data_IF_073012252705
#
_entry.id   IF_073012252705
#
_cell.length_a   1.000
_cell.length_b   1.000
_cell.length_c   1.000
_cell.angle_alpha   90.00
_cell.angle_beta   90.00
_cell.angle_gamma   90.00
#
_symmetry.space_group_name_H-M   'P 1'
#
loop_
_entity.id
_entity.type
_entity.pdbx_description
1 polymer ?
#
# COMPACT_ATOMS: atom_id res chain seq x y z
N UNK A 1 -22.84 25.42 -17.70
CA UNK A 1 -21.80 24.58 -17.33
C UNK A 1 -21.80 23.49 -16.54
N UNK A 2 -21.66 22.04 -17.05
CA UNK A 2 -21.89 21.01 -16.61
C UNK A 2 -20.95 21.00 -15.35
N UNK A 3 -21.41 20.63 -14.26
CA UNK A 3 -20.72 20.93 -12.74
C UNK A 3 -19.68 19.55 -13.12
N UNK A 4 -17.78 19.41 -12.57
CA UNK A 4 -17.19 18.76 -12.88
C UNK A 4 -17.96 17.32 -11.89
N UNK A 5 -17.68 16.42 -12.86
CA UNK A 5 -18.18 14.81 -12.47
C UNK A 5 -17.68 14.98 -10.73
N UNK A 6 -18.08 14.45 -10.04
CA UNK A 6 -17.59 14.21 -8.76
C UNK A 6 -16.26 12.96 -8.71
N UNK A 7 -15.93 12.68 -8.29
CA UNK A 7 -14.81 11.36 -7.89
C UNK A 7 -15.64 9.70 -7.84
N UNK A 8 -15.47 9.01 -9.16
CA UNK A 8 -15.86 7.41 -8.89
C UNK A 8 -15.51 6.80 -8.02
N UNK A 9 -14.13 6.81 -7.37
CA UNK A 9 -13.16 6.09 -6.48
C UNK A 9 -12.28 6.74 -5.80
N UNK A 10 -11.55 6.42 -4.58
CA UNK A 10 -10.78 7.03 -4.28
C UNK A 10 -9.75 5.63 -3.70
N UNK A 11 -8.06 6.37 -4.39
CA UNK A 11 -7.37 5.01 -3.87
C UNK A 11 -5.87 5.84 -3.10
N UNK A 12 -6.19 5.01 -1.76
CA UNK A 12 -5.30 5.57 -0.76
C UNK A 12 -3.97 5.03 -0.77
N UNK A 13 -2.74 5.60 -0.90
CA UNK A 13 -1.40 5.21 0.00
C UNK A 13 -1.36 5.37 1.46
N UNK A 14 -0.66 4.35 1.88
CA UNK A 14 -0.49 4.53 3.25
C UNK A 14 -1.96 4.20 4.34
N UNK A 15 -1.82 4.30 5.52
CA UNK A 15 -3.17 4.16 6.51
C UNK A 15 -3.42 5.43 6.75
N UNK A 16 -2.48 6.78 6.55
CA UNK A 16 -2.73 7.97 7.11
C UNK A 16 -3.68 8.36 5.82
N UNK A 17 -3.44 8.40 4.66
CA UNK A 17 -4.66 8.37 3.42
C UNK A 17 -5.65 7.89 3.68
N UNK A 18 -5.79 6.33 3.89
CA UNK A 18 -6.56 5.38 4.53
C UNK A 18 -7.69 5.67 5.40
N UNK A 19 -7.59 6.30 6.12
CA UNK A 19 -8.18 7.38 7.22
C UNK A 19 -9.15 8.59 6.56
N UNK A 20 -8.63 9.09 5.86
CA UNK A 20 -8.79 10.02 4.75
C UNK A 20 -10.18 9.38 4.03
N UNK A 21 -9.57 8.50 3.08
CA UNK A 21 -10.86 7.33 2.18
C UNK A 21 -12.16 7.36 3.13
N UNK A 22 -11.69 6.03 4.05
CA UNK A 22 -12.69 6.05 5.00
C UNK A 22 -13.78 6.86 5.60
N UNK A 23 -13.29 8.53 5.59
CA UNK A 23 -14.32 9.16 6.18
C UNK A 23 -14.87 10.01 4.76
N UNK A 24 -13.93 9.93 3.37
CA UNK A 24 -14.50 10.31 2.12
C UNK A 24 -15.74 9.35 1.77
N UNK A 25 -15.71 7.74 1.71
CA UNK A 25 -16.55 6.79 1.93
C UNK A 25 -17.56 6.67 2.74
N UNK A 26 -18.03 6.81 3.82
CA UNK A 26 -19.16 7.32 4.74
C UNK A 26 -19.60 9.03 4.27
N UNK A 27 -18.97 9.84 3.99
CA UNK A 27 -19.79 11.10 3.91
C UNK A 27 -20.07 11.16 2.09
N UNK A 28 -19.71 10.97 1.52
CA UNK A 28 -19.77 11.19 -0.10
C UNK A 28 -20.25 9.41 -0.61
N UNK A 29 -20.26 8.36 -0.03
CA UNK A 29 -20.67 7.47 -0.48
C UNK A 29 -19.59 6.75 -1.42
N UNK A 30 -18.61 7.41 -1.64
CA UNK A 30 -17.45 7.30 -3.04
C UNK A 30 -16.79 5.90 -2.37
N UNK A 31 -16.20 4.62 -2.67
CA UNK A 31 -15.94 3.63 -2.59
C UNK A 31 -14.04 4.06 -2.51
N UNK A 32 -13.30 3.02 -2.15
CA UNK A 32 -11.92 3.12 -1.84
C UNK A 32 -11.18 2.25 -1.73
N UNK A 33 -10.28 2.05 -2.64
CA UNK A 33 -9.31 1.12 -3.22
C UNK A 33 -7.93 1.31 -1.43
N UNK A 34 -7.30 0.86 -1.41
CA UNK A 34 -6.19 0.99 -0.46
C UNK A 34 -4.92 0.39 -0.80
N UNK A 35 -3.23 0.44 -1.10
CA UNK A 35 -2.34 0.15 -0.80
C UNK A 35 -1.95 0.74 0.60
N UNK A 36 -1.07 -0.49 1.29
CA UNK A 36 -0.44 -0.53 2.44
C UNK A 36 1.03 0.40 2.27
N UNK A 37 1.96 0.10 1.48
CA UNK A 37 2.94 0.18 0.98
C UNK A 37 4.07 -0.94 2.66
N UNK A 38 3.81 -0.49 3.61
CA UNK A 38 4.32 -0.84 4.88
C UNK A 38 3.07 -1.62 6.00
N UNK A 39 2.72 -2.53 6.47
CA UNK A 39 2.10 -2.63 7.06
C UNK A 39 2.70 -2.64 8.75
N UNK A 40 1.71 -2.23 9.74
CA UNK A 40 2.25 -1.87 10.99
C UNK A 40 2.66 -3.10 11.99
N UNK A 41 2.40 -3.95 12.10
CA UNK A 41 2.52 -5.59 12.88
C UNK A 41 3.62 -5.80 11.94
N UNK A 42 4.00 -6.10 10.69
CA UNK A 42 4.96 -6.47 9.77
C UNK A 42 6.45 -5.62 10.10
N UNK A 43 6.36 -4.49 10.04
CA UNK A 43 7.10 -3.14 10.56
C UNK A 43 7.65 -3.78 12.15
N UNK A 44 7.23 -3.70 13.22
CA UNK A 44 6.96 -3.90 14.53
C UNK A 44 7.62 -5.01 14.43
N UNK A 45 7.42 -6.50 13.66
CA UNK A 45 7.95 -7.70 13.98
C UNK A 45 9.62 -7.61 13.66
N UNK A 46 9.83 -6.68 12.25
CA UNK A 46 11.24 -6.87 11.68
C UNK A 46 12.00 -5.22 12.59
N UNK A 47 11.39 -4.51 12.76
CA UNK A 47 12.46 -3.04 13.72
C UNK A 47 12.73 -3.24 15.00
N UNK A 48 11.53 -3.93 15.74
CA UNK A 48 11.14 -3.94 17.23
C UNK A 48 11.03 -2.65 18.31
N UNK A 49 11.77 -2.54 18.04
CA UNK A 49 11.92 -0.96 19.63
C UNK A 49 12.35 0.07 18.38
N UNK A 50 12.80 -0.28 17.38
CA UNK A 50 12.82 1.17 16.62
C UNK A 50 12.04 1.21 15.84
N UNK A 51 10.92 1.06 15.86
CA UNK A 51 9.55 0.85 15.12
C UNK A 51 9.14 2.26 16.18
N UNK A 52 9.24 3.75 15.23
CA UNK A 52 8.41 4.47 16.05
C UNK A 52 7.18 5.77 16.09
N UNK A 53 6.65 4.20 15.16
CA UNK A 53 5.13 4.47 15.09
C UNK A 53 4.53 4.15 16.27
N UNK A 54 2.91 4.56 16.65
CA UNK A 54 2.38 4.89 18.04
C UNK A 54 1.55 2.89 17.45
N UNK A 55 1.56 2.60 18.46
CA UNK A 55 0.73 0.84 18.72
C UNK A 55 -0.60 1.12 18.09
N UNK A 56 -1.43 2.55 18.02
CA UNK A 56 -2.58 2.95 17.51
C UNK A 56 -2.86 1.97 16.16
N UNK A 57 -1.61 2.61 15.40
CA UNK A 57 -1.63 2.01 13.84
C UNK A 57 -2.04 0.45 13.76
N UNK A 58 -2.29 -0.48 14.34
CA UNK A 58 -2.71 -1.49 14.18
C UNK A 58 -3.98 -1.56 14.15
N UNK A 59 -4.57 -1.01 15.25
CA UNK A 59 -6.03 -0.70 14.99
C UNK A 59 -6.46 -0.19 14.12
N UNK A 60 -6.22 0.98 13.68
CA UNK A 60 -6.41 1.93 12.85
C UNK A 60 -6.45 1.06 11.42
N UNK A 61 -4.78 -0.29 10.94
CA UNK A 61 -5.05 -0.68 9.92
C UNK A 61 -6.02 -1.55 9.62
N UNK A 62 -6.10 -2.02 10.98
CA UNK A 62 -7.36 -3.53 11.16
C UNK A 62 -8.56 -2.88 10.72
N UNK A 63 -9.15 -1.45 11.23
CA UNK A 63 -10.23 -0.99 10.72
C UNK A 63 -10.28 -1.23 9.12
N UNK A 64 -8.97 -0.05 8.65
CA UNK A 64 -9.40 0.51 7.49
C UNK A 64 -9.14 -1.21 6.09
N UNK A 65 -8.56 -2.19 6.97
CA UNK A 65 -8.40 -3.08 6.06
C UNK A 65 -9.83 -3.82 6.03
N UNK A 66 -10.98 -3.83 6.82
CA UNK A 66 -12.30 -4.40 7.19
C UNK A 66 -13.33 -3.22 6.46
N UNK A 67 -13.17 -2.38 6.15
CA UNK A 67 -14.00 -0.97 5.31
C UNK A 67 -13.48 -0.63 3.91
N UNK A 68 -11.83 -0.91 3.46
CA UNK A 68 -11.97 -0.96 2.04
C UNK A 68 -12.51 -1.73 0.89
N UNK A 69 -13.00 -1.19 -0.01
CA UNK A 69 -13.63 -2.05 -1.18
C UNK A 69 -13.03 -2.97 -1.71
N UNK A 70 -11.44 -2.58 -1.54
CA UNK A 70 -10.26 -3.24 -2.00
C UNK A 70 -9.11 -3.17 -1.23
N UNK A 71 -8.59 -3.94 -1.24
CA UNK A 71 -7.02 -4.03 -0.64
C UNK A 71 -5.90 -4.48 -1.76
N UNK A 72 -4.75 -3.57 -2.20
CA UNK A 72 -4.30 -3.92 -2.95
C UNK A 72 -2.97 -4.67 -2.70
N UNK A 73 -2.12 -5.70 -2.58
CA UNK A 73 -1.02 -6.46 -2.36
C UNK A 73 -0.30 -6.37 -3.59
N UNK A 74 1.34 -5.65 -2.77
CA UNK A 74 2.24 -5.48 -3.97
C UNK A 74 3.35 -6.44 -4.01
N UNK A 75 3.12 -7.62 -3.53
CA UNK A 75 3.64 -8.81 -3.58
C UNK A 75 2.88 -10.21 -2.66
N UNK A 76 3.31 -11.40 -3.29
CA UNK A 76 2.85 -12.56 -2.16
C UNK A 76 3.11 -12.38 -0.71
N UNK A 77 3.93 -11.92 -0.48
CA UNK A 77 3.76 -11.90 0.77
C UNK A 77 3.24 -10.56 1.90
N UNK A 78 2.63 -9.53 0.82
CA UNK A 78 1.99 -8.99 1.66
C UNK A 78 0.30 -9.37 1.34
N UNK A 79 0.44 -10.33 0.19
CA UNK A 79 -1.06 -11.26 0.58
C UNK A 79 -0.84 -11.80 1.92
N UNK A 80 0.00 -12.68 1.49
CA UNK A 80 0.18 -13.36 3.25
C UNK A 80 -0.19 -12.90 4.34
N UNK A 81 0.17 -11.63 4.43
CA UNK A 81 0.26 -10.42 5.77
C UNK A 81 -0.92 -9.80 6.31
N UNK A 82 -1.61 -9.63 5.17
CA UNK A 82 -2.77 -9.50 5.01
C UNK A 82 -3.61 -10.13 5.52
N UNK A 83 -3.63 -11.81 5.19
CA UNK A 83 -4.61 -12.32 4.97
C UNK A 83 -4.41 -13.03 6.98
N UNK A 84 -2.71 -13.06 7.18
CA UNK A 84 -2.56 -13.92 8.30
C UNK A 84 -2.68 -13.17 9.72
N UNK A 85 -2.50 -11.69 9.53
CA UNK A 85 -1.94 -10.69 10.47
C UNK A 85 -3.41 -9.77 10.48
N UNK A 86 -3.83 -9.25 9.39
CA UNK A 86 -5.09 -8.34 9.70
C UNK A 86 -6.43 -9.05 9.40
N UNK A 87 -6.33 -10.24 9.33
CA UNK A 87 -8.09 -11.36 8.64
C UNK A 87 -8.65 -10.64 7.95
N UNK A 88 -7.67 -10.06 6.44
CA UNK A 88 -8.53 -9.11 5.84
C UNK A 88 -9.37 -10.63 4.95
N UNK A 89 -10.11 -9.80 4.25
CA UNK A 89 -11.37 -11.27 3.43
C UNK A 89 -10.53 -11.12 2.21
N UNK A 90 -10.41 -12.57 1.86
CA UNK A 90 -9.64 -12.99 0.44
C UNK A 90 -9.91 -12.23 -0.88
N UNK A 91 -11.57 -11.99 -0.75
CA UNK A 91 -12.46 -11.66 -2.45
C UNK A 91 -12.01 -10.08 -2.37
N UNK A 92 -11.42 -9.68 -1.36
CA UNK A 92 -11.18 -7.67 -0.99
C UNK A 92 -9.84 -7.65 -1.76
N UNK A 93 -9.03 -8.74 -1.68
CA UNK A 93 -7.62 -8.55 -2.23
C UNK A 93 -7.27 -8.48 -3.73
N UNK A 94 -6.31 -7.70 -3.98
CA UNK A 94 -6.08 -7.85 -5.36
C UNK A 94 -4.34 -7.88 -5.66
N UNK A 95 -4.04 -8.99 -6.13
CA UNK A 95 -2.02 -8.76 -6.49
C UNK A 95 -2.13 -7.62 -7.63
N UNK A 96 -1.57 -6.53 -7.35
CA UNK A 96 -0.84 -5.65 -8.25
C UNK A 96 0.74 -5.55 -8.15
N UNK A 97 1.69 -6.35 -8.48
CA UNK A 97 2.87 -5.78 -8.04
C UNK A 97 3.66 -4.71 -8.82
N UNK A 98 4.20 -4.16 -8.28
CA UNK A 98 5.25 -2.75 -8.24
C UNK A 98 6.18 -2.98 -9.57
N UNK A 99 5.65 -1.96 -10.46
CA UNK A 99 6.55 -1.55 -11.52
C UNK A 99 7.78 -1.42 -11.49
N UNK A 100 8.96 -1.22 -12.08
CA UNK A 100 10.14 -0.62 -12.73
C UNK A 100 10.28 0.14 -13.60
N UNK A 101 10.98 1.48 -13.84
CA UNK A 101 11.81 2.04 -15.44
C UNK A 101 12.38 0.74 -15.95
N UNK A 102 12.35 0.58 -17.19
CA UNK A 102 13.05 -0.07 -18.35
C UNK A 102 13.90 0.70 -18.87
N UNK A 103 13.77 2.43 -18.35
CA UNK A 103 14.62 3.30 -19.36
C UNK A 103 15.81 3.19 -18.14
N UNK A 104 15.61 2.93 -16.61
CA UNK A 104 17.12 3.16 -15.42
C UNK A 104 17.18 2.42 -15.10
N UNK A 105 16.24 0.56 -15.20
CA UNK A 105 17.02 -0.48 -14.31
C UNK A 105 16.94 -1.67 -15.92
N UNK A 106 17.78 -1.67 -16.73
CA UNK A 106 18.23 -2.39 -17.81
C UNK A 106 19.64 -3.36 -17.55
N UNK A 107 19.83 -4.20 -18.51
CA UNK A 107 21.42 -4.47 -18.54
C UNK A 107 22.23 -3.93 -18.92
N UNK A 108 22.99 -3.84 -18.44
CA UNK A 108 24.33 -2.72 -18.37
C UNK A 108 25.64 -3.97 -18.59
N UNK A 109 26.80 -3.49 -19.82
CA UNK A 109 28.07 -4.31 -19.75
C UNK A 109 28.55 -3.70 -18.67
N UNK A 110 29.15 -5.32 -17.78
CA UNK A 110 29.44 -5.08 -16.62
C UNK A 110 30.80 -3.73 -16.38
N UNK A 111 31.66 -4.23 -17.34
CA UNK A 111 32.94 -3.22 -17.31
C UNK A 111 32.64 -2.21 -17.71
N UNK A 112 31.71 -1.54 -18.50
CA UNK A 112 31.71 -0.11 -18.80
C UNK A 112 31.15 0.35 -17.62
N UNK A 113 30.10 -0.37 -17.12
CA UNK A 113 30.03 0.13 -15.92
C UNK A 113 30.67 0.43 -14.81
N UNK A 114 31.76 -0.58 -14.71
CA UNK A 114 32.90 -0.31 -13.80
C UNK A 114 34.09 1.13 -14.20
N UNK A 115 33.82 0.73 -15.63
CA UNK A 115 35.23 2.40 -15.73
C UNK A 115 34.33 3.52 -15.04
N UNK A 116 32.88 3.62 -15.77
CA UNK A 116 32.08 4.77 -15.47
C UNK A 116 32.24 5.49 -13.97
N UNK A 117 32.07 4.50 -13.26
CA UNK A 117 32.71 4.36 -11.61
C UNK A 117 33.89 4.36 -11.17
N UNK A 118 34.68 4.35 -11.71
CA UNK A 118 36.15 4.33 -11.78
C UNK A 118 36.50 3.00 -10.86
N UNK A 119 35.56 1.96 -11.57
CA UNK A 119 35.73 0.55 -10.12
C UNK A 119 36.94 -0.91 -11.02
#
# INVERSE_FOLDING_TARGET
AQEPRGYDVTHAHFWMSGMTASELKRRFDIPFVITFHALGKVRRMHQGANDGFSTDRFAIEEGLVAEADRVIAECPQDEIDLLTMYSADPRRITMVPCGYDPAECQPVDRDAARERLGL
#
